data_IF_993460189478
#
_entry.id   IF_993460189478
#
_cell.length_a   1.000
_cell.length_b   1.000
_cell.length_c   1.000
_cell.angle_alpha   90.00
_cell.angle_beta   90.00
_cell.angle_gamma   90.00
#
_symmetry.space_group_name_H-M   'P 1'
#
loop_
_entity.id
_entity.type
_entity.pdbx_description
1 polymer ?
#
# COMPACT_ATOMS: atom_id res chain seq x y z
N UNK A 1 -20.33 0.62 11.16
CA UNK A 1 -19.05 0.09 10.88
C UNK A 1 -18.87 -1.40 12.02
N UNK A 2 -18.83 -1.36 13.09
CA UNK A 2 -18.01 -2.99 13.81
C UNK A 2 -19.20 -4.08 13.29
N UNK A 3 -20.45 -3.97 12.77
CA UNK A 3 -21.58 -4.95 12.98
C UNK A 3 -21.74 -5.31 11.07
N UNK A 4 -20.68 -4.78 10.24
CA UNK A 4 -20.65 -4.45 8.95
C UNK A 4 -19.11 -5.55 8.21
N UNK A 5 -17.96 -6.01 9.53
CA UNK A 5 -16.80 -6.10 9.60
C UNK A 5 -16.94 -7.91 9.46
N UNK A 6 -17.78 -8.47 10.48
CA UNK A 6 -18.17 -10.34 9.94
C UNK A 6 -18.37 -10.77 8.86
N UNK A 7 -19.36 -9.84 8.18
CA UNK A 7 -20.17 -10.22 6.58
C UNK A 7 -18.84 -9.65 5.74
N UNK A 8 -17.63 -8.51 6.07
CA UNK A 8 -16.99 -8.37 5.04
C UNK A 8 -15.98 -9.51 4.97
N UNK A 9 -15.48 -9.94 6.05
CA UNK A 9 -14.43 -11.04 6.30
C UNK A 9 -14.84 -11.91 5.84
N UNK A 10 -16.25 -12.33 5.99
CA UNK A 10 -16.79 -13.84 5.22
C UNK A 10 -16.53 -13.99 3.74
N UNK A 11 -17.11 -13.03 3.22
CA UNK A 11 -17.01 -12.52 1.50
C UNK A 11 -15.55 -12.69 1.15
N UNK A 12 -14.56 -12.35 2.38
CA UNK A 12 -13.16 -12.23 1.89
C UNK A 12 -12.74 -13.97 2.03
N UNK A 13 -13.05 -14.34 3.30
CA UNK A 13 -12.74 -16.02 2.97
C UNK A 13 -13.32 -16.63 1.35
N UNK A 14 -14.57 -16.71 1.66
CA UNK A 14 -15.04 -17.29 0.32
C UNK A 14 -14.23 -16.90 -0.98
N UNK A 15 -14.03 -15.70 -1.17
CA UNK A 15 -13.78 -15.31 -2.16
C UNK A 15 -12.00 -16.09 -2.73
N UNK A 16 -11.38 -16.57 -1.28
CA UNK A 16 -9.79 -16.95 -1.29
C UNK A 16 -9.92 -18.46 -1.54
N UNK A 17 -11.19 -19.03 -1.17
CA UNK A 17 -11.22 -20.57 -1.10
C UNK A 17 -11.30 -21.48 -2.08
N UNK A 18 -11.36 -20.48 -3.12
CA UNK A 18 -10.74 -21.21 -4.42
C UNK A 18 -11.09 -20.93 -6.01
N UNK A 19 -11.89 -21.10 -6.96
CA UNK A 19 -11.53 -20.39 -8.49
C UNK A 19 -12.71 -20.47 -9.07
N UNK A 20 -14.17 -21.38 -8.19
CA UNK A 20 -15.49 -21.64 -8.87
C UNK A 20 -16.03 -20.61 -9.01
N UNK A 21 -17.33 -20.61 -9.33
CA UNK A 21 -18.08 -19.71 -9.41
C UNK A 21 -18.96 -18.98 -8.21
N UNK A 22 -18.66 -19.56 -6.98
CA UNK A 22 -19.24 -18.89 -5.65
C UNK A 22 -18.29 -18.42 -4.99
N UNK A 23 -16.49 -18.77 -5.37
CA UNK A 23 -15.76 -17.49 -4.95
C UNK A 23 -15.47 -16.58 -5.97
N UNK A 24 -15.61 -16.95 -7.05
CA UNK A 24 -15.33 -15.60 -8.03
C UNK A 24 -16.36 -14.33 -8.00
N UNK A 25 -17.94 -15.04 -8.02
CA UNK A 25 -18.74 -14.45 -7.29
C UNK A 25 -19.21 -13.30 -5.86
N UNK A 26 -18.22 -13.98 -5.15
CA UNK A 26 -18.05 -13.71 -3.61
C UNK A 26 -17.16 -12.62 -3.64
N UNK A 27 -15.95 -12.61 -4.65
CA UNK A 27 -15.13 -11.59 -4.70
C UNK A 27 -15.54 -10.40 -5.55
N UNK A 28 -16.49 -10.29 -6.22
CA UNK A 28 -17.39 -9.15 -7.08
C UNK A 28 -18.11 -8.76 -5.89
N UNK A 29 -18.86 -9.10 -5.15
CA UNK A 29 -20.11 -8.77 -4.10
C UNK A 29 -19.44 -8.21 -2.77
N UNK A 30 -18.37 -8.99 -2.36
CA UNK A 30 -17.47 -8.92 -1.10
C UNK A 30 -17.13 -7.09 -1.05
N UNK A 31 -16.17 -6.43 -2.64
CA UNK A 31 -16.34 -5.38 -2.40
C UNK A 31 -17.34 -4.82 -2.63
N UNK A 32 -18.98 -4.77 -2.51
CA UNK A 32 -20.03 -3.97 -2.09
C UNK A 32 -19.83 -4.53 -0.88
N UNK A 33 -19.73 -5.24 -0.03
CA UNK A 33 -19.89 -5.77 1.34
C UNK A 33 -19.14 -5.01 2.09
N UNK A 34 -17.76 -4.90 1.75
CA UNK A 34 -16.93 -4.41 2.50
C UNK A 34 -16.56 -2.98 2.40
N UNK A 35 -16.78 -1.88 0.97
CA UNK A 35 -16.78 -0.64 0.82
C UNK A 35 -17.54 0.35 1.59
N UNK A 36 -18.59 -0.25 2.37
CA UNK A 36 -19.49 1.23 3.12
C UNK A 36 -18.53 1.29 4.41
N UNK A 37 -18.11 0.30 4.86
CA UNK A 37 -16.83 0.32 6.14
C UNK A 37 -15.76 1.55 6.15
N UNK A 38 -15.57 1.50 4.96
CA UNK A 38 -14.53 2.67 3.92
C UNK A 38 -15.54 4.28 4.08
N UNK A 39 -16.52 3.95 3.31
CA UNK A 39 -16.98 5.18 2.74
C UNK A 39 -17.89 5.99 4.79
N UNK A 40 -18.32 5.25 5.37
CA UNK A 40 -18.03 6.06 6.65
C UNK A 40 -17.50 7.26 6.97
N UNK A 41 -16.62 6.61 6.74
CA UNK A 41 -14.93 7.94 6.78
C UNK A 41 -15.14 8.86 5.60
N UNK A 42 -15.18 8.47 4.41
CA UNK A 42 -15.25 9.48 2.93
C UNK A 42 -16.23 10.51 3.70
N UNK A 43 -17.46 9.71 3.75
CA UNK A 43 -18.57 11.28 4.23
C UNK A 43 -18.28 11.91 5.18
N UNK A 44 -16.97 11.90 5.77
CA UNK A 44 -16.84 13.47 6.65
C UNK A 44 -15.73 14.41 5.83
N UNK A 45 -15.98 14.10 4.76
CA UNK A 45 -15.08 15.28 3.82
C UNK A 45 -13.32 14.80 4.23
N UNK A 46 -12.82 14.18 4.95
CA UNK A 46 -11.71 13.98 5.10
C UNK A 46 -10.96 13.10 3.86
N UNK A 47 -9.77 13.20 4.08
CA UNK A 47 -8.81 13.06 2.80
C UNK A 47 -8.21 11.46 3.20
N UNK A 48 -9.03 10.24 2.43
CA UNK A 48 -8.63 8.74 3.20
C UNK A 48 -7.55 8.88 2.58
N UNK A 49 -6.47 9.49 2.12
CA UNK A 49 -5.06 9.07 1.78
C UNK A 49 -4.08 9.82 2.61
N UNK A 50 -4.80 10.96 3.83
CA UNK A 50 -3.63 11.53 5.20
C UNK A 50 -5.21 11.89 6.06
N UNK A 51 -5.60 11.65 6.92
CA UNK A 51 -6.13 11.73 7.87
C UNK A 51 -6.04 12.84 8.52
N UNK A 52 -5.04 14.05 8.08
CA UNK A 52 -4.62 15.16 8.96
C UNK A 52 -5.53 16.17 7.23
N UNK A 53 -5.79 15.91 6.61
CA UNK A 53 -6.11 16.88 5.52
C UNK A 53 -7.37 16.42 5.00
N UNK A 54 -8.38 17.83 4.07
CA UNK A 54 -9.99 17.52 3.88
C UNK A 54 -9.35 17.13 2.41
N UNK A 55 -10.44 15.94 1.57
CA UNK A 55 -10.33 15.61 0.57
C UNK A 55 -10.71 17.22 -0.44
N UNK A 56 -9.93 17.06 -1.68
CA UNK A 56 -9.68 18.32 -2.66
C UNK A 56 -9.93 17.41 -4.07
N UNK A 57 -10.21 17.54 -4.68
CA UNK A 57 -11.01 16.76 -5.82
C UNK A 57 -10.93 15.17 -5.77
N UNK A 58 -11.03 14.86 -6.78
CA UNK A 58 -11.44 13.08 -6.90
C UNK A 58 -10.73 12.17 -6.93
N UNK A 59 -9.55 12.88 -6.33
CA UNK A 59 -7.99 12.02 -5.86
C UNK A 59 -7.50 12.26 -4.44
N UNK A 60 -8.46 13.34 -3.53
CA UNK A 60 -8.42 14.17 -2.95
C UNK A 60 -7.13 14.85 -3.20
N UNK A 61 -6.22 14.98 -3.38
CA UNK A 61 -5.63 16.00 -4.04
C UNK A 61 -5.67 16.78 -5.18
N UNK A 62 -4.89 18.01 -5.55
CA UNK A 62 -5.27 18.55 -6.99
C UNK A 62 -3.70 18.26 -7.42
N UNK A 63 -3.96 17.59 -7.99
CA UNK A 63 -3.03 17.37 -9.35
C UNK A 63 -3.13 18.35 -10.49
N UNK A 64 -3.70 19.08 -10.81
CA UNK A 64 -4.45 19.68 -11.99
C UNK A 64 -3.03 20.28 -13.00
N UNK A 65 -2.12 20.85 -12.60
CA UNK A 65 -0.42 20.87 -12.86
C UNK A 65 -0.22 19.74 -13.71
N UNK A 66 0.24 18.44 -13.18
CA UNK A 66 0.22 17.34 -13.78
C UNK A 66 -0.38 16.96 -14.98
N UNK A 67 -1.83 17.20 -14.78
CA UNK A 67 -2.46 17.07 -16.23
C UNK A 67 -2.57 18.21 -17.24
N UNK A 68 -2.29 19.45 -16.84
CA UNK A 68 -1.99 20.79 -17.61
C UNK A 68 -0.83 20.52 -18.31
N UNK A 69 0.55 20.12 -18.07
CA UNK A 69 1.37 19.46 -18.30
C UNK A 69 1.73 18.71 -19.32
N UNK A 70 1.11 17.47 -18.41
CA UNK A 70 1.12 16.33 -19.53
C UNK A 70 0.63 16.28 -20.71
N UNK A 71 -0.44 17.48 -20.56
CA UNK A 71 -1.58 17.60 -21.77
C UNK A 71 -0.69 18.72 -22.94
N UNK A 72 -0.10 19.42 -22.71
CA UNK A 72 0.68 20.57 -23.81
C UNK A 72 1.08 19.23 -25.01
N UNK A 73 0.68 19.78 -26.16
CA UNK A 73 1.38 19.45 -27.48
C UNK A 73 3.19 19.62 -27.77
N UNK A 74 3.82 20.40 -27.17
CA UNK A 74 5.24 20.35 -26.54
C UNK A 74 5.79 19.68 -25.95
N UNK A 75 5.12 19.13 -25.14
CA UNK A 75 5.46 17.55 -24.20
C UNK A 75 5.34 16.86 -24.65
N UNK A 76 4.21 16.38 -25.31
CA UNK A 76 3.26 14.92 -25.87
C UNK A 76 4.46 14.72 -26.57
N UNK A 77 4.71 15.98 -27.76
CA UNK A 77 5.63 15.69 -28.84
C UNK A 77 7.15 15.33 -28.53
N UNK A 78 7.67 16.27 -27.34
CA UNK A 78 9.07 15.99 -26.92
C UNK A 78 8.82 14.65 -25.66
N UNK A 79 7.91 13.82 -25.59
CA UNK A 79 7.79 12.35 -25.22
C UNK A 79 7.69 11.29 -26.56
N UNK A 80 7.42 11.69 -27.06
CA UNK A 80 7.03 10.62 -28.45
C UNK A 80 5.59 10.07 -28.67
N UNK A 81 4.80 10.83 -28.42
CA UNK A 81 2.93 10.20 -27.83
C UNK A 81 2.67 11.10 -28.68
N UNK A 82 1.59 10.62 -29.65
CA UNK A 82 0.42 11.19 -30.43
C UNK A 82 -0.34 12.07 -29.40
N UNK A 83 -1.55 12.95 -30.27
CA UNK A 83 -2.22 13.71 -29.69
C UNK A 83 -3.22 13.01 -28.35
N UNK A 84 -2.90 12.82 -27.64
CA UNK A 84 -3.28 12.13 -26.04
C UNK A 84 -3.87 12.53 -25.31
N UNK A 85 -5.71 12.15 -24.83
CA UNK A 85 -5.67 13.33 -23.69
C UNK A 85 -4.79 12.41 -22.51
N UNK A 86 -4.16 12.87 -21.87
CA UNK A 86 -3.11 12.01 -20.50
C UNK A 86 -4.82 12.41 -19.43
N UNK A 87 -4.72 10.99 -18.30
CA UNK A 87 -5.58 11.13 -17.89
C UNK A 87 -5.08 10.56 -16.43
N UNK A 88 -5.13 10.87 -15.00
CA UNK A 88 -4.08 10.25 -13.69
C UNK A 88 -4.54 8.73 -13.38
N UNK A 89 -5.86 8.74 -13.93
CA UNK A 89 -6.03 7.27 -13.67
C UNK A 89 -7.64 6.89 -15.13
N UNK A 90 -7.62 6.00 -15.44
CA UNK A 90 -8.60 5.06 -15.89
C UNK A 90 -9.83 4.49 -15.41
N UNK A 91 -10.96 5.12 -14.97
CA UNK A 91 -12.08 4.56 -14.09
C UNK A 91 -13.00 3.49 -14.81
N UNK A 92 -12.78 2.94 -15.96
CA UNK A 92 -12.91 1.99 -16.73
C UNK A 92 -12.09 0.68 -16.66
N UNK A 93 -10.23 0.84 -16.49
CA UNK A 93 -9.86 -0.38 -16.07
C UNK A 93 -10.08 -0.21 -14.66
N UNK A 94 -10.22 0.47 -14.02
CA UNK A 94 -10.35 0.48 -12.35
C UNK A 94 -12.19 -0.37 -12.25
N UNK A 95 -12.85 -0.21 -12.92
CA UNK A 95 -14.11 -1.16 -13.07
C UNK A 95 -13.86 -2.74 -13.11
N UNK A 96 -12.90 -2.57 -14.13
CA UNK A 96 -12.66 -4.26 -14.66
C UNK A 96 -11.97 -5.06 -13.49
N UNK A 97 -11.42 -4.15 -12.85
CA UNK A 97 -10.58 -5.28 -11.46
C UNK A 97 -11.30 -5.52 -10.64
N UNK A 98 -12.66 -5.29 -10.47
CA UNK A 98 -13.89 -5.92 -9.60
C UNK A 98 -13.14 -6.26 -8.74
N UNK A 99 -13.40 -8.07 -9.56
CA UNK A 99 -13.43 -8.97 -9.08
C UNK A 99 -11.92 -9.40 -8.31
N UNK A 100 -10.73 -8.55 -8.43
CA UNK A 100 -9.67 -8.69 -8.39
C UNK A 100 -9.33 -8.53 -7.54
N UNK A 101 -9.89 -6.77 -6.59
CA UNK A 101 -9.64 -6.47 -4.99
C UNK A 101 -9.54 -7.21 -4.13
N UNK A 102 -10.78 -8.58 -3.65
CA UNK A 102 -10.55 -9.32 -2.58
C UNK A 102 -9.81 -10.47 -2.73
N UNK A 103 -8.98 -10.73 -3.87
CA UNK A 103 -7.96 -12.40 -4.27
C UNK A 103 -6.77 -11.67 -3.02
N UNK A 104 -6.39 -12.57 -2.02
CA UNK A 104 -5.32 -13.04 -1.67
C UNK A 104 -4.13 -13.00 -2.34
N UNK A 105 -3.29 -11.85 -2.46
CA UNK A 105 -2.26 -11.90 -3.46
C UNK A 105 -0.64 -11.90 -2.02
N UNK A 106 -0.94 -12.28 -1.15
CA UNK A 106 0.39 -12.33 0.04
C UNK A 106 0.69 -13.23 0.00
N UNK A 107 0.47 -15.04 -0.95
CA UNK A 107 0.80 -15.90 -0.56
C UNK A 107 2.14 -15.54 -1.92
N UNK A 108 2.50 -14.85 -2.24
CA UNK A 108 3.26 -14.67 -3.45
C UNK A 108 4.57 -14.08 -2.75
N UNK A 109 4.99 -13.68 -1.13
CA UNK A 109 5.85 -13.31 -0.72
C UNK A 109 6.62 -14.06 -0.09
N UNK A 110 6.07 -15.37 0.86
CA UNK A 110 6.95 -16.67 0.91
C UNK A 110 7.72 -16.68 -0.03
N UNK A 111 7.42 -17.45 -1.22
CA UNK A 111 8.02 -17.41 -2.18
C UNK A 111 9.21 -15.93 -2.88
N UNK A 112 9.02 -15.00 -3.10
CA UNK A 112 10.38 -14.53 -2.83
C UNK A 112 11.26 -14.53 -1.99
N UNK A 113 11.18 -14.47 -1.00
CA UNK A 113 11.78 -14.63 0.03
C UNK A 113 12.82 -15.93 0.46
N UNK A 114 11.99 -17.08 0.10
CA UNK A 114 12.96 -18.59 -0.23
C UNK A 114 13.68 -18.19 -1.32
N UNK A 115 13.39 -17.49 -2.54
CA UNK A 115 14.12 -16.87 -3.88
C UNK A 115 15.39 -16.65 -3.34
N UNK A 116 15.36 -15.95 -2.39
CA UNK A 116 16.69 -14.82 -1.84
C UNK A 116 16.30 -13.48 -2.07
N UNK A 117 15.29 -12.91 -2.14
CA UNK A 117 14.40 -11.77 -3.08
C UNK A 117 14.15 -11.01 -1.71
N UNK A 118 14.78 -9.74 -1.54
CA UNK A 118 14.49 -9.15 0.09
C UNK A 118 13.41 -8.45 -0.32
N UNK A 119 12.45 -8.59 0.38
CA UNK A 119 10.83 -7.73 0.35
C UNK A 119 10.92 -6.41 1.23
N UNK A 120 10.57 -5.50 1.31
CA UNK A 120 10.17 -4.01 2.00
C UNK A 120 8.98 -3.93 2.00
N UNK A 121 7.88 -3.87 3.11
CA UNK A 121 6.79 -3.02 2.94
C UNK A 121 7.04 -1.82 3.78
N UNK A 122 6.03 -0.95 3.25
CA UNK A 122 6.67 0.52 4.03
C UNK A 122 5.29 0.79 3.65
N UNK A 123 4.69 1.80 5.16
CA UNK A 123 3.54 2.52 5.08
C UNK A 123 3.91 3.48 5.70
N UNK A 124 2.74 4.97 5.53
CA UNK A 124 2.95 6.21 5.92
C UNK A 124 2.10 6.22 7.26
N UNK A 125 2.21 6.29 8.17
CA UNK A 125 1.50 6.49 9.26
C UNK A 125 -0.06 7.05 9.43
N UNK A 126 -0.30 8.17 8.62
CA UNK A 126 -1.27 9.36 8.35
C UNK A 126 -2.00 8.51 7.63
N UNK A 127 -2.08 7.78 6.45
CA UNK A 127 -2.67 7.27 5.45
C UNK A 127 -4.03 6.35 6.28
N UNK A 128 -5.27 6.25 6.01
CA UNK A 128 -6.30 5.60 6.28
C UNK A 128 -6.52 4.33 5.40
N UNK A 129 -6.82 4.58 4.07
CA UNK A 129 -7.15 3.94 3.29
C UNK A 129 -6.04 2.51 3.11
N UNK A 130 -4.55 2.85 2.87
CA UNK A 130 -3.77 1.60 3.31
C UNK A 130 -3.22 2.02 4.63
N UNK A 131 -3.44 2.07 5.73
CA UNK A 131 -2.92 2.17 6.52
C UNK A 131 -1.66 1.30 7.15
N UNK A 132 -1.13 2.28 8.24
CA UNK A 132 0.35 1.79 8.46
C UNK A 132 -0.33 0.22 9.67
N UNK A 133 -1.18 0.09 10.37
CA UNK A 133 -2.03 -0.96 11.29
C UNK A 133 -2.05 -2.28 10.54
N UNK A 134 -3.02 -2.35 9.48
CA UNK A 134 -3.44 -3.15 8.64
C UNK A 134 -2.47 -3.61 7.83
N UNK A 135 -1.02 -3.09 7.47
CA UNK A 135 0.17 -3.55 6.56
C UNK A 135 0.72 -4.24 7.72
N UNK A 136 0.99 -3.31 9.02
CA UNK A 136 1.94 -4.64 9.98
C UNK A 136 1.08 -5.80 10.32
N UNK A 137 0.20 -5.61 10.44
CA UNK A 137 -0.81 -6.78 10.80
C UNK A 137 -1.04 -7.61 10.08
N UNK A 138 -0.89 -7.25 8.83
CA UNK A 138 -0.20 -9.04 7.58
C UNK A 138 1.10 -9.17 7.78
N UNK A 139 1.95 -8.76 7.67
CA UNK A 139 3.03 -8.72 7.64
C UNK A 139 3.08 -9.46 8.82
N UNK A 140 2.89 -9.28 10.08
CA UNK A 140 3.41 -10.24 11.10
C UNK A 140 2.49 -11.80 11.05
N UNK A 141 1.56 -11.78 10.57
CA UNK A 141 0.46 -12.68 10.34
C UNK A 141 1.12 -13.68 8.52
N UNK A 142 2.10 -13.08 8.17
CA UNK A 142 2.26 -13.85 7.41
C UNK A 142 3.45 -15.20 7.11
N UNK A 143 3.05 -16.39 6.75
CA UNK A 143 3.01 -17.48 6.97
C UNK A 143 4.37 -17.54 6.20
N UNK A 144 5.76 -17.64 6.58
CA UNK A 144 6.80 -17.89 5.97
C UNK A 144 8.09 -18.90 7.00
N UNK A 145 9.59 -18.66 6.81
CA UNK A 145 10.28 -19.66 7.09
C UNK A 145 10.87 -19.21 8.81
N UNK A 146 10.72 -17.84 8.42
CA UNK A 146 11.60 -15.84 9.65
C UNK A 146 10.34 -15.86 9.97
N UNK A 147 8.78 -15.67 10.32
CA UNK A 147 7.85 -15.99 10.76
C UNK A 147 8.01 -15.31 12.20
N UNK A 148 8.58 -16.60 13.11
CA UNK A 148 8.63 -16.62 14.34
C UNK A 148 9.94 -15.14 14.74
N UNK A 149 11.03 -14.95 14.27
CA UNK A 149 12.46 -14.22 14.09
C UNK A 149 11.82 -12.82 13.97
N UNK A 150 10.90 -12.48 12.55
CA UNK A 150 10.14 -11.21 12.69
C UNK A 150 9.13 -11.13 13.73
N UNK A 151 8.24 -11.51 13.90
CA UNK A 151 7.25 -11.17 15.45
C UNK A 151 8.48 -11.10 16.96
N UNK A 152 8.94 -11.99 16.96
CA UNK A 152 10.88 -11.94 18.24
C UNK A 152 11.32 -10.22 18.01
N UNK A 153 11.59 -10.00 16.97
CA UNK A 153 12.23 -8.96 16.27
C UNK A 153 11.52 -7.92 16.71
N UNK A 154 11.84 -6.52 17.83
CA UNK A 154 11.78 -4.84 18.11
C UNK A 154 11.53 -4.36 17.15
N UNK A 155 10.82 -3.22 17.40
CA UNK A 155 11.14 -2.08 16.15
C UNK A 155 12.57 -1.46 16.59
N UNK A 156 12.58 -0.94 15.58
CA UNK A 156 13.59 0.31 15.99
C UNK A 156 13.80 1.38 15.01
N UNK A 157 14.75 2.24 15.90
CA UNK A 157 13.99 3.88 15.27
C UNK A 157 14.82 3.44 13.48
N UNK A 158 13.91 4.34 13.08
CA UNK A 158 14.14 5.08 11.35
C UNK A 158 14.53 6.47 11.30
N UNK A 159 15.62 6.64 10.81
CA UNK A 159 16.12 8.20 11.40
C UNK A 159 16.50 8.39 9.51
N UNK A 160 15.95 9.96 9.21
CA UNK A 160 16.24 10.80 8.26
C UNK A 160 17.56 11.41 8.29
N UNK A 161 17.83 11.86 6.82
CA UNK A 161 19.20 11.90 6.81
C UNK A 161 19.94 12.93 7.89
N UNK A 162 19.44 13.49 8.38
CA UNK A 162 19.74 14.51 9.80
C UNK A 162 19.80 13.76 10.75
N UNK A 163 19.00 12.51 10.80
CA UNK A 163 19.41 12.29 12.49
C UNK A 163 18.08 12.08 13.31
N UNK A 164 17.32 12.63 12.49
CA UNK A 164 15.56 13.12 12.94
C UNK A 164 15.11 11.71 13.06
N UNK A 165 14.21 11.42 13.84
CA UNK A 165 13.41 10.43 13.88
C UNK A 165 12.51 10.36 12.55
N UNK A 166 12.37 9.77 12.12
CA UNK A 166 11.36 9.45 10.81
C UNK A 166 10.48 8.01 10.76
N UNK A 167 10.74 7.15 11.65
CA UNK A 167 9.79 6.37 11.66
C UNK A 167 10.55 4.95 12.78
N UNK A 168 10.14 3.83 12.30
CA UNK A 168 10.09 2.82 12.80
C UNK A 168 10.02 1.25 12.00
N UNK A 169 11.14 0.48 12.41
CA UNK A 169 11.69 -0.50 11.00
C UNK A 169 11.81 -1.91 12.14
N UNK A 170 11.32 -2.58 11.39
CA UNK A 170 11.47 -3.67 11.60
C UNK A 170 11.73 -4.88 10.55
N UNK A 171 12.66 -5.63 10.95
CA UNK A 171 13.45 -6.91 9.91
C UNK A 171 13.81 -7.97 10.52
N UNK A 172 13.56 -8.88 9.76
CA UNK A 172 14.03 -10.22 9.78
C UNK A 172 14.35 -11.52 8.72
N UNK A 173 15.10 -12.07 8.97
CA UNK A 173 15.10 -13.40 7.88
C UNK A 173 15.10 -14.26 8.36
N UNK A 174 15.13 -16.10 7.91
CA UNK A 174 15.83 -17.18 8.59
C UNK A 174 16.99 -17.86 7.88
N UNK A 175 17.22 -18.63 8.27
CA UNK A 175 18.32 -19.31 7.24
C UNK A 175 18.33 -19.49 5.99
N UNK A 176 17.50 -19.97 5.76
CA UNK A 176 17.26 -20.51 3.91
C UNK A 176 16.59 -19.18 3.52
N UNK A 177 16.01 -18.19 4.01
CA UNK A 177 15.31 -17.10 3.09
C UNK A 177 15.93 -15.59 3.52
N UNK A 178 15.78 -14.58 2.52
CA UNK A 178 16.03 -13.32 2.43
C UNK A 178 14.61 -12.48 3.37
N UNK A 179 15.50 -11.12 3.47
CA UNK A 179 14.85 -10.87 5.22
C UNK A 179 13.57 -9.83 4.56
N UNK A 180 12.29 -9.78 5.08
CA UNK A 180 11.25 -9.19 4.85
C UNK A 180 11.53 -8.29 6.08
N UNK A 181 10.94 -6.76 5.75
CA UNK A 181 11.04 -5.75 6.03
C UNK A 181 10.16 -4.76 6.22
N UNK A 182 9.66 -4.26 7.23
CA UNK A 182 8.09 -3.39 8.02
C UNK A 182 8.63 -2.36 8.19
N UNK A 183 8.33 -0.98 7.33
CA UNK A 183 8.64 0.04 7.37
C UNK A 183 7.55 1.34 7.98
N UNK A 184 7.29 1.65 9.49
CA UNK A 184 6.32 2.59 9.61
C UNK A 184 7.46 3.76 9.47
N UNK A 185 6.77 5.01 7.94
CA UNK A 185 7.19 6.73 8.61
C UNK A 185 5.93 7.41 8.88
N UNK A 186 6.74 8.13 9.97
CA UNK A 186 5.76 8.88 10.20
C UNK A 186 5.99 10.15 9.63
N UNK A 187 4.61 11.08 10.10
CA UNK A 187 4.02 12.12 9.48
C UNK A 187 3.95 12.06 8.01
N UNK A 188 3.81 11.10 7.35
CA UNK A 188 3.42 10.53 6.10
C UNK A 188 2.28 10.05 5.87
N UNK A 189 1.51 10.22 4.92
CA UNK A 189 0.19 9.88 4.08
C UNK A 189 0.43 8.85 3.30
N UNK A 190 -0.37 8.58 2.60
CA UNK A 190 -0.40 7.43 1.51
C UNK A 190 1.16 7.69 0.20
N UNK A 191 1.11 8.46 0.13
CA UNK A 191 2.17 9.07 -1.32
C UNK A 191 3.25 9.65 -0.15
N UNK A 192 4.07 8.37 0.82
CA UNK A 192 4.92 8.67 1.29
C UNK A 192 6.03 9.69 0.65
N UNK A 193 6.86 9.21 -0.39
CA UNK A 193 7.58 10.13 -0.46
C UNK A 193 7.22 11.59 -0.88
N UNK A 194 6.01 11.73 -1.30
CA UNK A 194 5.30 13.06 -1.37
C UNK A 194 5.09 14.13 0.03
N UNK A 195 5.40 13.26 0.95
CA UNK A 195 4.63 13.58 2.49
C UNK A 195 6.36 14.02 3.11
N UNK A 196 6.91 13.07 2.79
CA UNK A 196 8.14 12.54 3.85
C UNK A 196 10.05 12.14 3.00
N UNK A 197 9.92 13.57 2.07
CA UNK A 197 10.57 12.50 0.85
C UNK A 197 12.14 12.38 1.23
N UNK A 198 12.98 13.34 2.39
CA UNK A 198 14.04 13.57 2.84
C UNK A 198 14.27 11.60 3.52
N UNK A 199 13.25 11.41 4.14
CA UNK A 199 13.17 9.88 4.62
C UNK A 199 12.95 8.51 3.72
N UNK A 200 11.62 8.85 2.95
CA UNK A 200 11.69 8.25 1.33
C UNK A 200 13.18 7.71 0.65
N UNK A 201 13.78 9.31 0.23
CA UNK A 201 14.69 9.12 -0.20
C UNK A 201 15.97 7.88 0.91
N UNK A 202 16.22 8.03 1.81
CA UNK A 202 16.95 7.24 2.62
C UNK A 202 16.63 5.76 2.70
N UNK A 203 15.76 5.40 2.59
CA UNK A 203 14.52 4.19 2.81
C UNK A 203 14.82 3.39 1.53
N UNK A 204 14.76 4.02 0.64
CA UNK A 204 14.78 3.58 -1.24
C UNK A 204 16.61 3.29 -1.42
N UNK A 205 16.96 4.06 -0.56
CA UNK A 205 18.75 3.93 -0.76
C UNK A 205 19.04 2.75 -0.33
N UNK A 206 18.90 3.03 0.70
CA UNK A 206 19.32 1.99 1.76
C UNK A 206 19.46 0.33 1.38
N UNK A 207 17.41 0.56 0.99
CA UNK A 207 16.85 -1.01 0.54
C UNK A 207 17.79 -1.46 -0.52
N UNK A 208 17.72 -0.56 -1.67
CA UNK A 208 18.72 -1.14 -2.66
C UNK A 208 20.42 -1.11 -2.65
N UNK A 209 20.89 -0.83 -2.17
CA UNK A 209 22.06 -0.95 -1.61
C UNK A 209 22.85 -1.77 -0.60
N UNK A 210 21.44 -1.93 -0.48
CA UNK A 210 21.45 -3.73 0.88
C UNK A 210 21.92 -3.39 1.99
N UNK A 211 21.61 -2.07 2.13
CA UNK A 211 22.08 -1.45 3.68
C UNK A 211 21.22 -1.66 4.97
N UNK A 212 21.80 -1.91 6.12
CA UNK A 212 20.41 -2.28 7.33
C UNK A 212 19.90 -0.68 7.47
N UNK A 213 18.60 -0.61 7.04
CA UNK A 213 17.44 0.13 7.36
C UNK A 213 17.39 1.08 8.63
N UNK A 214 17.98 0.34 9.83
CA UNK A 214 18.22 0.75 10.97
C UNK A 214 19.62 2.08 11.57
#
# INVERSE_FOLDING_TARGET
MKSMVPTCQKSIEVCNAGTDITANASCAIGRFLCNPIIAVYSVTGRNSYDIRKSCDGSLCYNFDAVGKFLNREDVQKSLGVDNLEWKSCNMGVNLMFGIDWLKNFNYTVPVLLEDGIRVMVYAGDMDFICNWIGNKNWATSLLWPGKEAFNAATDKPFSAPDGSAAGLVRSAAAASTASLSFVQIYNAGHMVPMDQPAAASVMINKFMQNKPLK
#
